data_IF_414602146437
#
_entry.id   IF_414602146437
#
_cell.length_a   1.000
_cell.length_b   1.000
_cell.length_c   1.000
_cell.angle_alpha   90.00
_cell.angle_beta   90.00
_cell.angle_gamma   90.00
#
_symmetry.space_group_name_H-M   'P 1'
#
loop_
_entity.id
_entity.type
_entity.pdbx_description
1 polymer ?
#
# COMPACT_ATOMS: atom_id res chain seq x y z
N UNK A 1 -6.32 8.11 30.87
CA UNK A 1 -5.19 8.53 29.41
C UNK A 1 -4.40 7.16 29.51
N UNK A 2 -4.24 6.85 28.06
CA UNK A 2 -3.17 6.07 27.47
C UNK A 2 -2.65 6.85 27.17
N UNK A 3 -1.29 7.57 27.59
CA UNK A 3 -0.22 7.79 27.27
C UNK A 3 -0.23 7.49 25.69
N UNK A 4 0.15 8.28 24.61
CA UNK A 4 0.58 8.02 23.41
C UNK A 4 2.32 7.88 23.33
N UNK A 5 2.73 6.87 22.79
CA UNK A 5 3.75 6.81 23.04
C UNK A 5 4.54 7.66 21.86
N UNK A 6 5.36 8.83 21.97
CA UNK A 6 6.05 9.57 21.42
C UNK A 6 7.15 8.72 20.84
N UNK A 7 7.31 9.34 19.60
CA UNK A 7 8.27 8.54 18.38
C UNK A 7 10.02 9.04 19.36
N UNK A 8 10.82 7.61 19.28
CA UNK A 8 12.00 8.11 20.23
C UNK A 8 12.51 9.51 19.16
N UNK A 9 12.48 9.59 17.92
CA UNK A 9 12.75 10.85 16.93
C UNK A 9 12.45 12.18 17.83
N UNK A 10 11.71 12.34 18.46
CA UNK A 10 10.89 13.68 18.91
C UNK A 10 11.63 13.93 20.02
N UNK A 11 12.76 12.70 20.53
CA UNK A 11 13.35 13.32 21.93
C UNK A 11 14.71 14.15 21.76
N UNK A 12 14.74 15.27 22.39
CA UNK A 12 15.76 16.05 22.27
C UNK A 12 17.35 15.20 22.56
N UNK A 13 17.67 14.02 23.03
CA UNK A 13 18.61 13.25 23.23
C UNK A 13 18.90 12.33 22.19
N UNK A 14 17.86 12.23 21.20
CA UNK A 14 17.82 11.02 20.18
C UNK A 14 19.54 11.04 19.42
N UNK A 15 20.08 9.68 19.68
CA UNK A 15 21.53 9.33 19.48
C UNK A 15 20.89 8.39 18.36
N UNK A 16 19.86 8.09 17.29
CA UNK A 16 19.86 6.82 16.52
C UNK A 16 19.35 5.71 16.98
N UNK A 17 18.79 5.18 15.69
CA UNK A 17 18.53 3.47 16.38
C UNK A 17 20.08 2.95 15.78
N UNK A 18 20.19 1.64 17.12
CA UNK A 18 21.32 1.19 17.20
C UNK A 18 21.06 -0.34 15.94
N UNK A 19 21.85 -1.14 15.64
CA UNK A 19 21.89 -2.33 14.78
C UNK A 19 20.66 -3.45 15.05
N UNK A 20 20.66 -3.86 16.57
CA UNK A 20 19.65 -4.26 16.93
C UNK A 20 18.87 -4.31 17.25
N UNK A 21 17.80 -2.53 17.25
CA UNK A 21 16.89 -2.14 17.48
C UNK A 21 16.28 -1.82 15.89
N UNK A 22 17.09 -1.70 14.93
CA UNK A 22 16.81 -2.05 13.75
C UNK A 22 16.22 -3.47 13.12
N UNK A 23 17.09 -4.35 13.75
CA UNK A 23 17.15 -5.68 13.49
C UNK A 23 15.36 -6.57 14.18
N UNK A 24 14.85 -5.69 15.35
CA UNK A 24 14.09 -5.70 15.74
C UNK A 24 12.88 -5.47 14.86
N UNK A 25 13.02 -3.89 14.44
CA UNK A 25 11.76 -3.38 13.99
C UNK A 25 11.63 -4.47 12.35
N UNK A 26 12.59 -4.04 12.17
CA UNK A 26 12.78 -5.08 10.81
C UNK A 26 12.04 -6.51 10.51
N UNK A 27 12.06 -7.55 11.77
CA UNK A 27 11.27 -8.43 12.20
C UNK A 27 10.15 -8.95 12.55
N UNK A 28 9.94 -7.19 13.35
CA UNK A 28 7.92 -6.86 14.39
C UNK A 28 7.88 -6.26 12.67
N UNK A 29 7.81 -5.72 12.16
CA UNK A 29 7.13 -5.42 10.69
C UNK A 29 7.05 -6.91 9.69
N UNK A 30 8.35 -7.45 9.86
CA UNK A 30 8.11 -8.74 8.75
C UNK A 30 6.89 -9.75 9.51
N UNK A 31 6.75 -10.15 10.83
CA UNK A 31 5.76 -10.49 11.42
C UNK A 31 4.31 -10.26 11.25
N UNK A 32 4.23 -8.64 11.26
CA UNK A 32 2.95 -7.79 11.20
C UNK A 32 2.64 -8.37 9.82
N UNK A 33 3.13 -8.06 8.77
CA UNK A 33 2.92 -8.15 7.52
C UNK A 33 2.77 -9.67 7.20
N UNK A 34 2.69 -10.35 7.58
CA UNK A 34 2.60 -12.31 7.76
C UNK A 34 1.32 -12.08 8.78
N UNK A 35 0.81 -11.70 9.39
CA UNK A 35 -0.51 -11.98 9.69
C UNK A 35 -1.78 -10.93 9.19
N UNK A 36 -1.23 -9.65 8.64
CA UNK A 36 -2.29 -9.16 7.76
C UNK A 36 -2.33 -9.52 6.88
N UNK A 37 -1.59 -10.42 6.26
CA UNK A 37 -1.56 -11.20 4.67
C UNK A 37 -2.74 -12.43 5.16
N UNK A 38 -2.54 -13.02 6.22
CA UNK A 38 -3.46 -13.83 6.98
C UNK A 38 -5.05 -13.69 7.37
N UNK A 39 -5.12 -12.13 7.66
CA UNK A 39 -6.13 -11.77 7.95
C UNK A 39 -7.20 -11.38 6.46
N UNK A 40 -6.18 -10.91 5.55
CA UNK A 40 -6.68 -10.92 3.80
C UNK A 40 -7.46 -11.94 3.52
N UNK A 41 -6.33 -12.76 3.62
CA UNK A 41 -6.41 -14.22 2.87
C UNK A 41 -7.55 -15.15 3.63
N UNK A 42 -7.96 -14.47 5.08
CA UNK A 42 -9.46 -15.10 5.86
C UNK A 42 -10.48 -14.63 5.57
N UNK A 43 -10.22 -12.89 5.19
CA UNK A 43 -11.22 -12.85 4.83
C UNK A 43 -11.50 -12.43 3.50
N UNK A 44 -10.89 -12.70 2.28
CA UNK A 44 -11.38 -13.38 1.35
C UNK A 44 -11.67 -14.82 1.38
N UNK A 45 -11.27 -16.01 1.90
CA UNK A 45 -11.99 -16.85 1.83
C UNK A 45 -13.47 -16.93 2.44
N UNK A 46 -13.63 -16.13 3.54
CA UNK A 46 -15.36 -15.77 4.05
C UNK A 46 -15.82 -15.41 3.06
N UNK A 47 -15.46 -14.25 1.97
CA UNK A 47 -16.20 -13.50 1.21
C UNK A 47 -16.51 -14.53 0.01
N UNK A 48 -15.49 -15.34 -0.26
CA UNK A 48 -15.86 -16.80 -1.19
C UNK A 48 -16.93 -17.99 -0.75
N UNK A 49 -17.25 -17.82 0.39
CA UNK A 49 -17.99 -19.03 0.81
C UNK A 49 -19.03 -18.34 1.40
N UNK A 50 -19.35 -16.74 1.09
CA UNK A 50 -20.68 -16.39 1.24
C UNK A 50 -21.04 -15.98 0.13
N UNK A 51 -20.56 -15.88 -1.02
CA UNK A 51 -21.14 -15.66 -2.50
C UNK A 51 -21.56 -16.74 -3.25
N UNK A 52 -23.41 -17.00 -2.78
CA UNK A 52 -23.71 -18.04 -3.82
C UNK A 52 -23.48 -18.05 -5.38
N UNK A 53 -23.94 -19.18 -5.83
CA UNK A 53 -22.74 -19.62 -7.03
C UNK A 53 -23.45 -18.88 -8.31
N UNK A 54 -24.73 -17.95 -8.31
CA UNK A 54 -23.70 -16.96 -9.34
C UNK A 54 -23.78 -15.27 -8.91
N UNK A 55 -23.11 -15.32 -8.30
CA UNK A 55 -22.41 -13.66 -8.50
C UNK A 55 -20.76 -14.19 -8.30
N UNK A 56 -20.57 -15.15 -8.13
CA UNK A 56 -19.02 -15.59 -8.48
C UNK A 56 -18.58 -15.54 -9.26
N UNK A 57 -19.30 -15.44 -10.53
CA UNK A 57 -18.92 -15.50 -12.09
C UNK A 57 -18.67 -13.95 -12.15
N UNK A 58 -19.58 -13.33 -11.84
CA UNK A 58 -19.12 -11.34 -12.43
C UNK A 58 -18.48 -11.05 -11.47
N UNK A 59 -17.99 -11.36 -10.09
CA UNK A 59 -17.04 -10.98 -9.40
C UNK A 59 -15.33 -11.35 -9.73
N UNK A 60 -15.76 -12.73 -10.04
CA UNK A 60 -14.31 -13.31 -10.82
C UNK A 60 -13.24 -12.58 -11.92
N UNK A 61 -14.46 -12.17 -12.76
CA UNK A 61 -13.58 -10.98 -13.83
C UNK A 61 -13.76 -9.63 -13.27
N UNK A 62 -14.49 -9.51 -12.37
CA UNK A 62 -13.97 -8.10 -11.56
C UNK A 62 -12.90 -8.01 -11.12
N UNK A 63 -12.71 -9.38 -9.95
CA UNK A 63 -11.18 -9.65 -8.74
C UNK A 63 -10.72 -9.74 -9.92
N UNK A 64 -10.40 -10.47 -11.53
CA UNK A 64 -8.98 -10.26 -11.99
C UNK A 64 -8.75 -9.02 -13.17
N UNK A 65 -9.93 -7.92 -12.57
CA UNK A 65 -9.64 -6.73 -13.18
C UNK A 65 -9.27 -5.52 -11.92
N UNK A 66 -9.33 -6.18 -10.89
CA UNK A 66 -8.66 -5.18 -9.31
C UNK A 66 -7.92 -4.90 -9.47
N UNK A 67 -6.49 -5.90 -9.56
CA UNK A 67 -5.24 -5.84 -9.74
C UNK A 67 -4.89 -4.77 -11.35
N UNK A 68 -5.46 -5.13 -12.29
CA UNK A 68 -5.77 -4.40 -13.15
C UNK A 68 -5.95 -2.96 -13.11
N UNK A 69 -7.35 -2.46 -12.47
CA UNK A 69 -7.97 -1.61 -12.33
C UNK A 69 -6.78 -0.65 -11.06
N UNK A 70 -6.37 -1.12 -10.21
CA UNK A 70 -5.31 -0.49 -9.93
C UNK A 70 -4.33 0.20 -10.31
N UNK A 71 -3.97 -0.76 -11.51
CA UNK A 71 -2.22 -0.25 -11.79
C UNK A 71 -2.71 0.73 -12.89
N UNK A 72 -3.83 0.57 -13.68
CA UNK A 72 -4.57 1.67 -14.57
C UNK A 72 -5.08 3.08 -13.73
N UNK A 73 -5.48 3.40 -12.82
CA UNK A 73 -6.07 3.75 -12.26
C UNK A 73 -3.85 4.53 -11.54
N UNK A 74 -3.05 3.73 -11.31
CA UNK A 74 -1.91 4.25 -10.69
C UNK A 74 -0.81 4.86 -11.90
N UNK A 75 -0.80 3.88 -13.47
CA UNK A 75 -0.57 4.47 -14.27
C UNK A 75 -1.41 5.55 -14.76
N UNK A 76 -3.00 5.86 -15.37
CA UNK A 76 -3.28 7.05 -15.56
C UNK A 76 -2.58 8.30 -14.73
N UNK A 77 -3.45 8.35 -12.96
CA UNK A 77 -2.44 9.60 -12.21
C UNK A 77 -0.89 9.71 -12.76
N UNK A 78 0.33 8.67 -12.82
CA UNK A 78 1.56 8.70 -12.80
C UNK A 78 1.59 9.75 -14.52
N UNK A 79 1.38 8.47 -15.06
CA UNK A 79 1.11 8.97 -16.60
C UNK A 79 0.79 10.68 -16.85
N UNK A 80 -0.70 11.13 -15.89
CA UNK A 80 -1.18 12.09 -15.73
C UNK A 80 -0.27 13.54 -15.57
N UNK A 81 0.71 13.10 -14.72
CA UNK A 81 1.81 14.16 -14.08
C UNK A 81 2.80 14.05 -14.64
N UNK A 82 3.15 12.91 -15.28
CA UNK A 82 4.41 12.77 -16.65
C UNK A 82 3.96 13.56 -17.53
N UNK A 83 2.94 13.99 -18.15
CA UNK A 83 2.37 14.58 -19.04
C UNK A 83 2.28 15.80 -19.12
N UNK A 84 1.68 16.57 -17.73
CA UNK A 84 1.77 17.89 -17.56
C UNK A 84 3.25 18.60 -17.13
N UNK A 85 4.21 17.39 -16.73
CA UNK A 85 5.43 18.08 -16.26
C UNK A 85 6.47 18.27 -17.47
N UNK A 86 6.13 17.43 -18.37
CA UNK A 86 6.93 17.07 -19.59
C UNK A 86 6.08 18.02 -20.79
N UNK A 87 4.56 18.58 -20.37
CA UNK A 87 4.33 19.50 -21.53
C UNK A 87 4.64 20.93 -21.15
N UNK A 88 5.02 21.24 -19.72
CA UNK A 88 5.66 22.40 -19.08
C UNK A 88 6.87 22.27 -19.29
N UNK A 89 7.92 21.57 -19.69
CA UNK A 89 9.16 21.75 -19.97
C UNK A 89 9.39 21.71 -21.44
N UNK A 90 9.01 20.91 -22.30
CA UNK A 90 9.01 21.42 -23.93
C UNK A 90 8.04 22.08 -24.32
N UNK A 91 7.29 23.25 -23.16
CA UNK A 91 6.19 24.20 -23.96
C UNK A 91 7.19 25.41 -23.63
N UNK A 92 8.39 24.83 -22.76
CA UNK A 92 9.14 26.39 -22.47
C UNK A 92 10.41 26.19 -23.52
N UNK A 93 10.60 25.10 -24.17
CA UNK A 93 11.58 25.52 -25.28
C UNK A 93 11.00 25.88 -26.73
N UNK A 94 9.95 25.89 -27.08
CA UNK A 94 9.31 26.83 -27.81
C UNK A 94 9.27 28.58 -27.73
N UNK A 95 10.02 28.82 -26.71
CA UNK A 95 9.69 30.49 -26.99
C UNK A 95 10.84 31.07 -26.54
#
# INVERSE_FOLDING_TARGET
MTKALTKPQEQENWNGYTIEELRYRRAYIGARCELEKEKLLSGMSRFRGHAGQSTMRAVEKVGSAIPLFNYALLAFTVGSKVWRTGRRIFGRRKK
#
